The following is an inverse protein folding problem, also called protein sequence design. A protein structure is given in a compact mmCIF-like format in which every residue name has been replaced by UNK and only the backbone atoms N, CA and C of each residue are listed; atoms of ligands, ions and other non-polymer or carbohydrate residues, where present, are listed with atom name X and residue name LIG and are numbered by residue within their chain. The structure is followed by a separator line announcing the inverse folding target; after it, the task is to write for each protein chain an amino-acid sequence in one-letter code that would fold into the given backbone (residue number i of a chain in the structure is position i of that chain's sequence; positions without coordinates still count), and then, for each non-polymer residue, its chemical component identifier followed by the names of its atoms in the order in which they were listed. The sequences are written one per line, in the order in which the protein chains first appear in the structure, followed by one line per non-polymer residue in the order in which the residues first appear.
data_IF_294503942626
#
_entry.id   IF_294503942626
#
_cell.length_a   1.000
_cell.length_b   1.000
_cell.length_c   1.000
_cell.angle_alpha   90.00
_cell.angle_beta   90.00
_cell.angle_gamma   90.00
#
_symmetry.space_group_name_H-M   'P 1'
#
loop_
_entity.id
_entity.type
_entity.pdbx_description
1 polymer ?
#
# COMPACT_ATOMS: atom_id res chain seq x y z
N UNK A 1 17.30 -16.33 12.46
CA UNK A 1 15.64 -15.96 12.03
C UNK A 1 16.28 -15.16 10.84
N UNK A 2 15.19 -16.07 9.68
CA UNK A 2 15.26 -14.79 8.41
C UNK A 2 14.78 -13.38 8.35
N UNK A 3 15.19 -12.61 7.42
CA UNK A 3 14.96 -11.11 7.13
C UNK A 3 13.62 -11.15 7.01
N UNK A 4 12.45 -10.43 7.36
CA UNK A 4 11.09 -10.53 7.17
C UNK A 4 10.69 -10.28 5.40
N UNK A 5 10.01 -10.91 5.00
CA UNK A 5 9.77 -10.53 3.75
C UNK A 5 8.79 -9.62 3.25
N UNK A 6 9.12 -8.22 2.32
CA UNK A 6 8.45 -7.02 1.88
C UNK A 6 7.45 -7.23 0.53
N UNK A 7 6.46 -7.19 0.27
CA UNK A 7 5.63 -6.68 -0.91
C UNK A 7 5.18 -5.01 -1.05
N UNK A 8 5.41 -4.43 -1.92
CA UNK A 8 4.73 -3.18 -2.41
C UNK A 8 4.07 -3.37 -3.72
N UNK A 9 2.54 -2.63 -2.90
CA UNK A 9 1.36 -2.36 -4.23
C UNK A 9 1.40 -0.90 -4.30
N UNK A 10 1.74 -0.47 -5.27
CA UNK A 10 1.59 0.79 -5.98
C UNK A 10 -0.01 1.61 -6.15
N UNK A 11 -0.83 2.05 -5.91
CA UNK A 11 -1.64 2.76 -5.94
C UNK A 11 -2.09 4.33 -6.46
N UNK A 12 -2.52 4.41 -7.62
CA UNK A 12 -2.32 5.93 -8.33
C UNK A 12 -3.36 6.76 -7.45
N UNK A 13 -2.67 8.22 -7.15
CA UNK A 13 -3.89 9.24 -6.42
C UNK A 13 -4.05 10.11 -7.41
N UNK A 14 -5.15 10.44 -7.22
CA UNK A 14 -6.15 11.88 -8.21
C UNK A 14 -5.94 12.88 -7.09
N UNK A 15 -5.31 14.21 -8.04
CA UNK A 15 -5.81 15.63 -7.44
C UNK A 15 -7.56 16.28 -8.32
N UNK A 16 -8.07 16.24 -6.43
CA UNK A 16 -9.35 16.78 -6.81
C UNK A 16 -8.91 18.81 -6.44
N UNK A 17 -9.90 19.55 -6.01
CA UNK A 17 -9.79 20.87 -5.56
C UNK A 17 -9.51 20.69 -3.90
N UNK A 18 -10.09 19.84 -3.38
CA UNK A 18 -10.10 18.89 -1.70
C UNK A 18 -8.62 18.60 -1.60
N UNK A 19 -7.74 18.04 -2.10
CA UNK A 19 -6.47 17.68 -2.37
C UNK A 19 -6.31 16.07 -3.09
N UNK A 20 -5.62 15.29 -2.76
CA UNK A 20 -5.29 13.70 -3.12
C UNK A 20 -6.32 12.91 -2.62
N UNK A 21 -7.04 12.58 -3.67
CA UNK A 21 -7.59 10.98 -3.17
C UNK A 21 -6.97 10.04 -3.98
N UNK A 22 -7.52 8.59 -3.61
CA UNK A 22 -6.99 7.54 -4.39
C UNK A 22 -7.79 7.49 -5.56
N UNK A 23 -7.93 6.92 -6.37
CA UNK A 23 -8.11 7.00 -7.82
C UNK A 23 -9.08 5.81 -7.42
N UNK A 24 -8.91 5.11 -6.85
CA UNK A 24 -9.40 3.70 -6.75
C UNK A 24 -9.76 3.56 -4.55
N UNK A 25 -10.34 2.11 -4.13
CA UNK A 25 -10.62 1.58 -2.77
C UNK A 25 -9.49 0.59 -2.55
N UNK A 26 -8.51 1.74 -1.83
CA UNK A 26 -7.27 0.65 -1.62
C UNK A 26 -7.58 -0.48 -0.69
N UNK A 27 -8.61 -0.34 -0.20
CA UNK A 27 -9.08 -1.18 1.07
C UNK A 27 -8.93 -2.67 0.33
N UNK A 28 -9.45 -2.93 -0.36
CA UNK A 28 -9.92 -3.96 -1.63
C UNK A 28 -8.74 -4.64 -1.95
N UNK A 29 -7.34 -3.86 -2.34
CA UNK A 29 -6.03 -4.16 -1.92
C UNK A 29 -5.62 -5.21 -0.85
N UNK A 30 -5.87 -4.15 0.33
CA UNK A 30 -5.50 -4.69 1.43
C UNK A 30 -6.14 -6.48 1.84
N UNK A 31 -7.36 -6.14 1.86
CA UNK A 31 -8.30 -7.15 1.87
C UNK A 31 -7.88 -8.62 0.75
N UNK A 32 -7.59 -8.44 -0.75
CA UNK A 32 -6.93 -9.22 -1.06
C UNK A 32 -5.27 -9.88 -0.48
N UNK A 33 -4.90 -8.97 -0.22
CA UNK A 33 -3.24 -9.44 0.15
C UNK A 33 -3.49 -10.49 1.27
N UNK A 34 -4.54 -9.59 2.26
CA UNK A 34 -5.12 -10.23 3.66
C UNK A 34 -5.18 -11.99 3.57
N UNK A 35 -5.56 -12.14 2.10
CA UNK A 35 -6.31 -13.35 2.02
C UNK A 35 -5.03 -14.13 1.63
N UNK A 36 -4.01 -13.86 0.69
CA UNK A 36 -2.35 -14.52 0.51
C UNK A 36 -1.67 -14.50 1.49
N UNK A 37 -1.75 -14.61 2.37
CA UNK A 37 -1.11 -14.61 3.73
C UNK A 37 -0.29 -13.20 4.35
N UNK A 38 -0.92 -11.85 3.43
CA UNK A 38 0.19 -10.68 3.64
C UNK A 38 -0.39 -9.88 5.30
N UNK A 39 0.20 -9.46 5.92
CA UNK A 39 -0.33 -8.73 6.72
C UNK A 39 0.20 -6.88 6.30
N UNK A 40 -0.69 -5.64 6.16
CA UNK A 40 -0.83 -4.28 6.11
C UNK A 40 0.48 -3.96 6.99
N UNK A 41 0.99 -3.13 6.61
CA UNK A 41 2.49 -2.38 7.36
C UNK A 41 1.73 -1.06 7.74
N UNK A 42 1.98 -0.24 6.37
CA UNK A 42 1.85 1.04 5.99
C UNK A 42 1.60 1.64 4.56
N UNK A 43 1.34 3.18 4.89
CA UNK A 43 1.04 3.49 3.71
C UNK A 43 2.63 4.62 3.33
N UNK A 44 2.88 4.62 2.02
CA UNK A 44 4.10 5.94 1.29
C UNK A 44 3.17 6.67 0.81
N UNK A 45 2.73 7.81 1.39
CA UNK A 45 2.23 8.56 0.16
C UNK A 45 3.47 9.71 -0.65
N UNK A 46 3.16 9.16 -2.07
CA UNK A 46 4.39 9.77 -3.15
C UNK A 46 3.66 11.17 -3.69
N UNK A 47 2.82 12.27 -3.36
CA UNK A 47 2.32 12.83 -3.97
C UNK A 47 3.07 14.19 -4.96
N UNK A 48 4.39 13.82 -5.08
CA UNK A 48 5.29 15.00 -5.24
C UNK A 48 6.57 14.56 -6.56
N UNK A 49 5.61 13.40 -6.84
CA UNK A 49 6.59 12.18 -7.80
C UNK A 49 5.66 12.90 -9.19
N UNK A 50 6.16 12.53 -10.57
CA UNK A 50 5.31 13.21 -11.53
C UNK A 50 4.05 12.16 -11.82
N UNK A 51 4.20 10.92 -11.20
CA UNK A 51 2.96 9.65 -11.22
C UNK A 51 2.94 10.00 -10.12
N UNK A 52 1.83 10.73 -9.54
CA UNK A 52 1.51 10.50 -7.65
C UNK A 52 0.77 9.34 -7.68
N UNK A 53 1.17 8.65 -6.22
CA UNK A 53 0.61 7.41 -5.99
C UNK A 53 0.93 7.45 -4.89
N UNK A 54 0.39 6.12 -3.99
CA UNK A 54 0.27 5.49 -2.45
C UNK A 54 1.29 4.24 -2.80
N UNK A 55 1.98 3.82 -1.72
CA UNK A 55 2.58 2.35 -1.63
C UNK A 55 2.24 1.81 -0.70
N UNK A 56 1.19 1.03 -0.87
CA UNK A 56 0.74 -0.19 -0.26
C UNK A 56 2.31 -1.06 0.66
N UNK A 57 2.59 -0.91 1.85
CA UNK A 57 3.29 -1.59 2.22
C UNK A 57 3.08 -2.97 3.07
N UNK A 58 3.45 -3.64 2.51
CA UNK A 58 2.62 -5.61 3.16
C UNK A 58 4.13 -6.43 3.53
N UNK A 59 3.99 -7.37 4.92
CA UNK A 59 5.05 -8.20 5.14
C UNK A 59 4.40 -9.66 5.08
N UNK A 60 5.01 -10.84 5.02
CA UNK A 60 4.43 -12.06 5.64
C UNK A 60 3.66 -11.97 6.69
N UNK A 61 2.57 -12.69 6.87
CA UNK A 61 2.05 -13.15 8.25
C UNK A 61 3.11 -13.63 8.70
N UNK A 62 3.46 -13.60 10.24
CA UNK A 62 4.09 -14.21 11.29
C UNK A 62 5.48 -13.76 11.19
N UNK A 63 5.81 -12.88 10.36
CA UNK A 63 7.32 -11.72 10.48
C UNK A 63 7.35 -10.52 11.31
N UNK A 64 6.11 -10.11 10.97
CA UNK A 64 5.37 -8.74 11.95
C UNK A 64 6.45 -8.43 13.39
N UNK A 65 7.31 -7.71 12.90
CA UNK A 65 8.30 -7.09 14.01
C UNK A 65 7.54 -6.48 15.23
#
# INVERSE_FOLDING_TARGET
MSAPEYSFVSVPLRRDRAGWEFAFDYQTVITERAADGWGFVQLILLEHHTEPRADLVFVRKGQEQ
#
